data_IF_291405494746
#
_entry.id   IF_291405494746
#
_cell.length_a   1.000
_cell.length_b   1.000
_cell.length_c   1.000
_cell.angle_alpha   90.00
_cell.angle_beta   90.00
_cell.angle_gamma   90.00
#
_symmetry.space_group_name_H-M   'P 1'
#
loop_
_entity.id
_entity.type
_entity.pdbx_description
1 polymer ?
#
# COMPACT_ATOMS: atom_id res chain seq x y z
N UNK A 1 45.79 -13.24 18.39
CA UNK A 1 44.99 -13.17 17.04
C UNK A 1 44.55 -12.12 16.53
N UNK A 2 43.96 -11.91 15.71
CA UNK A 2 43.28 -10.97 14.84
C UNK A 2 41.68 -10.87 15.19
N UNK A 3 41.42 -9.54 15.92
CA UNK A 3 39.76 -9.29 16.14
C UNK A 3 39.05 -9.90 15.79
N UNK A 4 39.21 -9.98 13.98
CA UNK A 4 38.36 -10.58 12.70
C UNK A 4 38.21 -12.38 13.16
N UNK A 5 39.08 -12.87 13.53
CA UNK A 5 39.39 -14.00 13.55
C UNK A 5 38.49 -14.78 14.58
N UNK A 6 38.63 -13.94 15.87
CA UNK A 6 38.17 -13.86 17.28
C UNK A 6 36.50 -14.00 16.93
N UNK A 7 36.06 -13.03 16.07
CA UNK A 7 34.41 -13.17 16.03
C UNK A 7 33.76 -14.08 14.51
N UNK A 8 34.83 -14.15 14.19
CA UNK A 8 34.38 -15.45 13.13
C UNK A 8 34.66 -16.71 13.24
N UNK A 9 35.26 -17.33 15.08
CA UNK A 9 34.69 -18.48 15.63
C UNK A 9 34.05 -18.01 15.69
N UNK A 10 33.77 -17.22 17.51
CA UNK A 10 32.37 -16.77 17.53
C UNK A 10 30.93 -17.21 17.42
N UNK A 11 31.09 -16.26 15.39
CA UNK A 11 29.81 -17.02 15.16
C UNK A 11 29.88 -18.47 13.83
N UNK A 12 30.56 -19.06 14.32
CA UNK A 12 30.64 -20.71 13.84
C UNK A 12 30.17 -20.99 15.05
N UNK A 13 30.67 -21.04 16.20
CA UNK A 13 30.61 -21.73 17.52
C UNK A 13 28.68 -21.85 17.55
N UNK A 14 28.42 -20.66 17.40
CA UNK A 14 27.13 -20.62 17.28
C UNK A 14 25.96 -20.97 16.53
N UNK A 15 26.43 -21.15 15.32
CA UNK A 15 25.77 -21.96 14.38
C UNK A 15 25.81 -23.49 14.58
N UNK A 16 26.94 -24.21 14.95
CA UNK A 16 27.03 -25.25 15.30
C UNK A 16 26.00 -25.65 16.72
N UNK A 17 26.41 -25.39 17.69
CA UNK A 17 25.73 -24.81 18.71
C UNK A 17 23.72 -24.83 18.75
N UNK A 18 23.68 -24.39 17.54
CA UNK A 18 22.08 -24.27 16.70
C UNK A 18 21.81 -25.02 16.41
N UNK A 19 22.53 -26.23 15.67
CA UNK A 19 22.18 -27.08 14.54
C UNK A 19 21.99 -28.10 15.92
N UNK A 20 23.35 -28.93 16.41
CA UNK A 20 23.04 -29.50 17.51
C UNK A 20 22.38 -29.42 18.51
N UNK A 21 21.59 -28.37 19.22
CA UNK A 21 20.85 -28.05 19.92
C UNK A 21 19.37 -28.59 19.43
N UNK A 22 19.04 -28.23 18.46
CA UNK A 22 18.23 -28.79 16.87
C UNK A 22 17.84 -30.28 16.94
N UNK A 23 19.03 -30.70 16.58
CA UNK A 23 19.36 -32.03 16.19
C UNK A 23 19.15 -33.09 17.55
N UNK A 24 19.13 -32.95 19.04
CA UNK A 24 19.10 -33.04 20.00
C UNK A 24 17.45 -33.00 20.49
N UNK A 25 16.96 -31.85 20.36
CA UNK A 25 15.51 -31.92 20.54
C UNK A 25 14.01 -32.91 19.74
N UNK A 26 14.76 -33.17 18.91
CA UNK A 26 14.19 -33.90 17.77
C UNK A 26 14.59 -35.51 18.30
N UNK A 27 15.46 -35.84 18.72
CA UNK A 27 15.85 -37.57 19.06
C UNK A 27 15.66 -37.23 20.45
N UNK A 28 14.98 -36.75 21.45
CA UNK A 28 14.48 -37.11 22.66
C UNK A 28 12.92 -36.69 22.45
N UNK A 29 12.26 -37.33 21.26
CA UNK A 29 10.77 -37.80 21.25
C UNK A 29 10.37 -38.60 22.37
N UNK A 30 10.09 -37.71 23.24
CA UNK A 30 9.27 -38.40 24.51
C UNK A 30 7.73 -39.33 24.04
N UNK A 31 7.91 -40.52 24.46
CA UNK A 31 6.57 -41.38 24.14
C UNK A 31 5.89 -40.79 25.23
N UNK A 32 4.89 -39.70 24.86
CA UNK A 32 3.88 -39.40 25.83
C UNK A 32 2.65 -38.94 24.59
N UNK A 33 1.35 -40.01 24.38
CA UNK A 33 0.19 -39.64 23.79
C UNK A 33 -0.65 -38.39 24.18
N UNK A 34 -0.26 -37.59 24.26
CA UNK A 34 -0.90 -35.89 24.28
C UNK A 34 -1.03 -35.57 22.99
N UNK A 35 -2.81 -35.90 22.74
CA UNK A 35 -3.44 -35.00 21.26
C UNK A 35 -2.92 -33.52 21.94
N UNK A 36 -1.70 -33.54 21.02
CA UNK A 36 -2.00 -31.66 20.66
C UNK A 36 -3.00 -31.42 19.76
N UNK A 37 -4.23 -30.87 20.33
CA UNK A 37 -5.02 -30.07 19.24
C UNK A 37 -4.16 -29.08 18.44
N UNK A 38 -4.10 -29.71 16.84
CA UNK A 38 -3.52 -29.20 16.04
C UNK A 38 -4.56 -27.62 16.13
N UNK A 39 -3.50 -26.39 16.77
CA UNK A 39 -3.95 -25.03 16.29
C UNK A 39 -3.68 -25.24 14.85
N UNK A 40 -4.94 -24.74 14.05
CA UNK A 40 -5.34 -24.75 12.84
C UNK A 40 -4.77 -23.52 12.78
N UNK A 41 -3.62 -23.36 11.87
CA UNK A 41 -3.41 -22.09 11.00
C UNK A 41 -4.71 -21.13 10.79
N UNK A 42 -5.08 -20.05 11.01
CA UNK A 42 -6.33 -19.43 10.17
C UNK A 42 -5.90 -19.83 8.83
N UNK A 43 -6.79 -20.49 8.28
CA UNK A 43 -6.12 -20.61 6.98
C UNK A 43 -6.71 -19.16 6.25
N UNK A 44 -5.51 -18.46 5.75
CA UNK A 44 -5.65 -17.24 4.89
C UNK A 44 -6.57 -17.81 3.69
N UNK A 45 -7.45 -17.10 2.97
CA UNK A 45 -8.18 -17.73 2.49
C UNK A 45 -6.88 -17.34 1.25
N UNK A 46 -6.78 -18.19 0.20
CA UNK A 46 -6.40 -18.11 -0.79
C UNK A 46 -6.96 -17.51 -1.56
N UNK A 47 -6.48 -15.86 -1.79
CA UNK A 47 -7.51 -14.83 -3.01
C UNK A 47 -7.34 -15.26 -4.11
N UNK A 48 -8.40 -14.80 -4.90
CA UNK A 48 -8.51 -15.52 -5.86
C UNK A 48 -7.84 -16.28 -6.70
N UNK A 49 -8.15 -17.16 -7.42
CA UNK A 49 -7.96 -18.09 -8.28
C UNK A 49 -7.05 -17.50 -9.28
N UNK A 50 -5.91 -16.77 -10.05
CA UNK A 50 -5.47 -16.44 -10.87
C UNK A 50 -6.14 -16.18 -12.44
N UNK A 51 -6.27 -18.01 -12.38
CA UNK A 51 -7.46 -18.24 -13.85
C UNK A 51 -8.93 -18.08 -13.28
N UNK A 52 -9.33 -18.01 -12.29
CA UNK A 52 -10.72 -16.85 -12.09
C UNK A 52 -10.50 -15.73 -12.16
N UNK A 53 -10.08 -15.13 -11.82
CA UNK A 53 -9.81 -13.18 -11.93
C UNK A 53 -9.31 -13.42 -13.35
N UNK A 54 -8.42 -13.99 -14.17
CA UNK A 54 -8.41 -14.13 -15.66
C UNK A 54 -9.80 -14.32 -16.48
N UNK A 55 -10.43 -15.19 -16.21
CA UNK A 55 -11.91 -15.73 -16.57
C UNK A 55 -12.68 -14.71 -16.51
N UNK A 56 -13.23 -14.11 -15.51
CA UNK A 56 -13.72 -12.62 -14.93
C UNK A 56 -12.91 -11.40 -15.81
N UNK A 57 -12.18 -10.94 -16.04
CA UNK A 57 -11.79 -9.91 -16.83
C UNK A 57 -11.93 -10.18 -17.79
N UNK A 58 -12.13 -11.37 -18.57
CA UNK A 58 -12.46 -12.07 -19.94
C UNK A 58 -13.99 -11.61 -20.24
N UNK A 59 -14.55 -12.08 -19.52
CA UNK A 59 -16.10 -11.76 -19.69
C UNK A 59 -16.61 -10.74 -19.33
N UNK A 60 -16.22 -9.93 -18.63
CA UNK A 60 -16.39 -8.68 -18.43
C UNK A 60 -16.01 -7.62 -19.81
N UNK A 61 -14.59 -8.24 -20.14
CA UNK A 61 -14.60 -7.34 -21.68
C UNK A 61 -15.55 -7.75 -22.52
N UNK A 62 -15.87 -8.63 -22.57
CA UNK A 62 -16.77 -8.71 -23.90
C UNK A 62 -18.45 -8.65 -23.54
N UNK A 63 -18.41 -8.11 -21.96
CA UNK A 63 -19.78 -7.20 -22.12
C UNK A 63 -19.42 -5.71 -22.41
N UNK A 64 -17.91 -5.23 -21.75
CA UNK A 64 -18.05 -3.94 -22.02
C UNK A 64 -18.00 -3.71 -23.66
N UNK A 65 -17.74 -4.40 -24.47
CA UNK A 65 -16.99 -4.31 -25.78
C UNK A 65 -18.83 -4.39 -26.65
N UNK A 66 -19.81 -5.10 -25.88
CA UNK A 66 -21.29 -4.87 -26.51
C UNK A 66 -21.41 -3.88 -25.69
N UNK A 67 -21.22 -3.56 -24.46
CA UNK A 67 -21.96 -1.77 -23.86
C UNK A 67 -20.90 -1.37 -23.45
N UNK A 68 -20.21 -0.75 -24.04
CA UNK A 68 -19.08 0.65 -23.79
C UNK A 68 -19.40 1.31 -22.78
N UNK A 69 -20.86 1.41 -22.51
CA UNK A 69 -21.37 2.35 -21.14
C UNK A 69 -22.08 1.31 -19.95
N UNK A 70 -21.69 0.16 -19.92
CA UNK A 70 -21.73 -0.81 -18.68
C UNK A 70 -21.66 -0.23 -17.33
N UNK A 71 -22.04 0.34 -16.95
CA UNK A 71 -20.76 1.14 -15.39
C UNK A 71 -20.49 -0.17 -14.46
N UNK A 72 -21.17 -0.85 -14.06
CA UNK A 72 -21.00 -1.66 -13.49
C UNK A 72 -19.73 -2.92 -14.25
N UNK A 73 -20.05 -3.61 -15.54
CA UNK A 73 -18.76 -3.95 -15.68
C UNK A 73 -17.86 -3.14 -15.61
N UNK A 74 -17.64 -1.74 -16.16
CA UNK A 74 -16.24 -1.04 -16.55
C UNK A 74 -15.75 -0.80 -15.00
N UNK A 75 -16.65 -0.77 -13.86
CA UNK A 75 -16.23 -0.84 -12.36
C UNK A 75 -15.85 -1.86 -11.94
N UNK A 76 -15.99 -2.74 -12.38
CA UNK A 76 -15.67 -4.11 -11.61
C UNK A 76 -14.63 -4.86 -12.33
N UNK A 77 -14.35 -4.62 -13.60
CA UNK A 77 -13.65 -4.60 -14.65
C UNK A 77 -12.27 -3.41 -14.40
N UNK A 78 -12.12 -2.60 -13.69
CA UNK A 78 -11.27 -1.62 -13.30
C UNK A 78 -10.42 -2.25 -11.60
N UNK A 79 -11.46 -2.36 -11.08
CA UNK A 79 -11.13 -2.95 -9.64
C UNK A 79 -10.40 -4.14 -9.59
N UNK A 80 -10.59 -5.12 -11.07
CA UNK A 80 -9.75 -6.51 -11.01
C UNK A 80 -8.13 -6.02 -11.37
N UNK A 81 -8.48 -5.11 -12.32
CA UNK A 81 -6.70 -4.64 -13.16
C UNK A 81 -6.54 -3.79 -11.75
N UNK A 82 -7.07 -3.23 -11.09
CA UNK A 82 -6.77 -2.62 -9.58
C UNK A 82 -5.75 -4.07 -9.04
N UNK A 83 -6.42 -4.71 -8.47
CA UNK A 83 -6.34 -5.62 -7.60
C UNK A 83 -4.79 -6.82 -8.05
N UNK A 84 -5.18 -7.10 -9.41
CA UNK A 84 -4.28 -7.87 -9.98
C UNK A 84 -2.74 -6.88 -10.57
N UNK A 85 -2.58 -5.72 -9.85
CA UNK A 85 -1.80 -4.69 -10.74
C UNK A 85 -1.12 -4.55 -11.57
N UNK A 86 -2.03 -4.36 -12.67
CA UNK A 86 -2.90 -3.85 -14.22
C UNK A 86 -2.61 -2.47 -14.05
N UNK A 87 -1.73 -1.19 -13.68
CA UNK A 87 -1.86 0.13 -13.66
C UNK A 87 -2.69 0.84 -14.99
N UNK A 88 -2.13 0.37 -16.19
CA UNK A 88 -2.64 1.36 -17.33
C UNK A 88 -4.09 0.58 -17.63
N UNK A 89 -4.58 -0.70 -17.42
CA UNK A 89 -6.20 -1.06 -17.86
C UNK A 89 -7.10 -0.37 -16.93
N UNK A 90 -6.69 -0.70 -15.72
CA UNK A 90 -7.35 0.23 -14.57
C UNK A 90 -7.48 1.55 -15.02
N UNK A 91 -6.90 2.07 -14.96
CA UNK A 91 -7.20 3.89 -15.68
C UNK A 91 -7.84 3.45 -17.13
N UNK A 92 -7.70 2.84 -17.52
CA UNK A 92 -8.79 2.99 -18.47
C UNK A 92 -10.32 2.30 -18.40
N UNK A 93 -10.68 1.68 -17.53
CA UNK A 93 -11.38 1.40 -17.36
C UNK A 93 -12.10 2.62 -16.11
N UNK A 94 -11.81 2.76 -15.53
CA UNK A 94 -12.12 4.34 -14.49
C UNK A 94 -11.90 5.21 -15.33
N UNK A 95 -11.40 5.64 -16.24
CA UNK A 95 -11.49 6.83 -17.20
C UNK A 95 -12.80 6.65 -17.85
N UNK A 96 -13.22 5.97 -18.41
CA UNK A 96 -14.47 5.70 -18.94
C UNK A 96 -15.55 5.04 -18.10
N UNK A 97 -15.46 4.89 -16.92
CA UNK A 97 -16.65 5.04 -15.97
C UNK A 97 -16.48 6.73 -15.71
N UNK A 98 -15.94 6.93 -15.29
CA UNK A 98 -15.56 8.59 -14.60
C UNK A 98 -16.08 9.88 -15.95
N UNK A 99 -15.99 9.44 -17.15
CA UNK A 99 -16.51 10.14 -18.41
C UNK A 99 -18.27 10.30 -18.30
N UNK A 100 -18.32 8.60 -17.38
CA UNK A 100 -20.42 8.82 -17.74
C UNK A 100 -20.52 9.23 -16.19
N UNK A 101 -20.07 8.88 -14.71
CA UNK A 101 -20.46 9.19 -14.02
C UNK A 101 -19.25 9.79 -13.22
N UNK A 102 -18.90 11.44 -12.91
CA UNK A 102 -17.56 11.70 -12.67
C UNK A 102 -17.30 11.92 -11.24
N UNK A 103 -18.51 11.71 -10.16
CA UNK A 103 -18.61 12.13 -8.85
C UNK A 103 -18.78 10.40 -8.09
N UNK A 104 -17.06 10.09 -8.55
CA UNK A 104 -17.06 9.18 -7.65
C UNK A 104 -15.78 9.34 -6.91
N UNK A 105 -15.37 9.56 -5.81
CA UNK A 105 -14.30 10.02 -5.03
C UNK A 105 -13.07 9.31 -4.82
N UNK A 106 -14.18 8.16 -4.00
CA UNK A 106 -13.39 6.64 -4.29
C UNK A 106 -12.85 6.18 -5.74
N UNK A 107 -13.16 6.06 -6.71
CA UNK A 107 -12.84 5.71 -7.50
C UNK A 107 -11.67 6.69 -8.60
N UNK A 108 -12.08 7.52 -7.96
CA UNK A 108 -10.68 9.06 -8.18
C UNK A 108 -9.66 8.50 -7.41
N UNK A 109 -9.46 8.38 -6.59
CA UNK A 109 -8.10 8.14 -5.24
C UNK A 109 -7.80 6.46 -6.44
N UNK A 110 -8.64 5.80 -6.55
CA UNK A 110 -7.73 4.49 -6.82
C UNK A 110 -7.44 4.91 -8.50
N UNK A 111 -7.94 5.30 -8.93
CA UNK A 111 -7.10 5.65 -10.30
C UNK A 111 -5.70 6.58 -10.45
N UNK A 112 -6.29 7.65 -9.31
CA UNK A 112 -4.83 8.77 -8.67
C UNK A 112 -3.82 7.24 -8.11
N UNK A 113 -4.19 6.27 -7.34
CA UNK A 113 -2.98 5.70 -6.69
C UNK A 113 -2.27 4.54 -8.12
N UNK A 114 -3.00 4.03 -9.46
CA UNK A 114 -2.49 3.62 -10.44
C UNK A 114 -1.60 4.25 -11.06
N UNK A 115 -2.00 5.73 -11.52
CA UNK A 115 -1.20 6.85 -11.78
C UNK A 115 0.07 6.73 -10.78
N UNK A 116 0.15 6.67 -9.81
CA UNK A 116 1.11 6.73 -8.78
C UNK A 116 2.11 5.36 -9.15
N UNK A 117 1.56 4.35 -9.39
CA UNK A 117 2.01 2.89 -9.66
C UNK A 117 2.79 2.71 -11.02
N UNK A 118 2.19 3.77 -11.95
CA UNK A 118 3.16 3.87 -12.78
C UNK A 118 3.95 5.32 -13.17
N UNK A 119 4.35 5.88 -11.97
CA UNK A 119 5.64 7.04 -11.44
C UNK A 119 5.13 8.30 -12.16
N UNK A 120 3.30 8.51 -12.67
CA UNK A 120 3.14 9.71 -12.87
C UNK A 120 2.60 10.36 -11.84
N UNK A 121 3.11 11.03 -11.14
CA UNK A 121 3.27 11.74 -9.96
C UNK A 121 2.03 12.64 -9.60
N UNK A 122 1.80 13.65 -10.90
CA UNK A 122 1.64 14.44 -11.03
C UNK A 122 -0.24 14.66 -11.76
N UNK A 123 -0.14 13.28 -12.34
CA UNK A 123 -1.45 12.78 -12.51
C UNK A 123 -2.18 12.12 -11.63
N UNK A 124 -1.51 11.75 -10.22
CA UNK A 124 -2.04 11.02 -9.57
C UNK A 124 -2.13 12.15 -8.60
N UNK A 125 -1.31 13.14 -8.21
CA UNK A 125 -1.99 14.26 -7.37
C UNK A 125 -3.20 14.88 -7.86
N UNK A 126 -3.06 15.14 -9.03
CA UNK A 126 -4.37 15.74 -9.47
C UNK A 126 -5.53 14.95 -9.35
N UNK A 127 -5.63 13.41 -9.55
CA UNK A 127 -6.96 12.94 -9.38
C UNK A 127 -7.34 12.72 -7.96
N UNK A 128 -6.21 12.72 -6.63
CA UNK A 128 -6.86 12.87 -5.83
C UNK A 128 -7.37 14.14 -4.91
N UNK A 129 -6.64 15.76 -6.03
CA UNK A 129 -7.09 17.00 -6.04
C UNK A 129 -9.00 17.08 -6.17
N UNK A 130 -8.87 16.03 -7.22
CA UNK A 130 -10.27 15.90 -7.91
C UNK A 130 -11.12 15.53 -7.27
N UNK A 131 -10.74 14.43 -6.26
CA UNK A 131 -11.93 13.33 -5.44
C UNK A 131 -11.55 14.22 -4.56
N UNK A 132 -10.92 14.93 -3.84
CA UNK A 132 -10.92 16.05 -2.47
C UNK A 132 -11.92 17.28 -2.62
N UNK A 133 -12.30 17.86 -4.32
CA UNK A 133 -13.07 18.64 -4.33
C UNK A 133 -14.60 18.36 -4.88
N UNK A 134 -14.54 16.74 -5.25
CA UNK A 134 -15.82 16.25 -5.44
C UNK A 134 -16.57 16.01 -4.12
N UNK A 135 -15.47 15.25 -3.18
CA UNK A 135 -16.23 15.13 -1.39
C UNK A 135 -14.96 16.14 -0.04
N UNK A 136 -15.68 17.33 -0.03
CA UNK A 136 -14.61 17.30 0.94
C UNK A 136 -14.04 16.79 2.23
N UNK A 137 -14.98 16.11 2.59
CA UNK A 137 -14.88 15.09 3.59
C UNK A 137 -14.04 13.70 2.75
N UNK A 138 -13.45 13.34 2.02
CA UNK A 138 -12.92 12.01 1.39
C UNK A 138 -11.54 12.39 1.98
N UNK A 139 -11.19 11.68 3.05
CA UNK A 139 -9.65 11.61 3.89
C UNK A 139 -9.00 10.83 3.16
N UNK A 140 -9.31 10.19 2.32
CA UNK A 140 -7.86 8.85 1.81
C UNK A 140 -7.58 9.76 0.39
N UNK A 141 -8.43 10.95 -0.05
CA UNK A 141 -7.53 11.27 -1.33
C UNK A 141 -6.53 12.47 -0.80
N UNK A 142 -6.77 13.23 0.35
CA UNK A 142 -6.12 14.26 0.87
C UNK A 142 -4.80 13.66 1.83
N UNK A 143 -4.73 12.06 2.34
CA UNK A 143 -3.93 11.66 2.61
C UNK A 143 -3.30 10.91 1.53
N UNK A 144 -3.38 10.70 0.67
CA UNK A 144 -2.22 10.34 -0.48
C UNK A 144 -1.74 11.21 -1.28
N UNK A 145 -2.32 12.76 -1.36
CA UNK A 145 -1.28 13.97 -2.04
C UNK A 145 -0.31 13.93 -0.88
N UNK A 146 -0.03 13.68 0.45
CA UNK A 146 1.27 13.86 1.18
C UNK A 146 1.80 12.79 1.17
N UNK A 147 1.50 11.93 0.80
CA UNK A 147 2.04 10.49 0.53
C UNK A 147 2.86 10.69 -0.47
N UNK A 148 2.40 11.09 -1.69
CA UNK A 148 2.94 11.54 -2.76
C UNK A 148 4.03 12.43 -3.00
N UNK A 149 3.23 13.47 -2.42
CA UNK A 149 4.65 14.48 -1.95
C UNK A 149 5.87 14.27 -1.67
N UNK A 150 5.85 13.72 -0.15
CA UNK A 150 7.26 13.00 0.73
C UNK A 150 7.67 12.02 0.12
N UNK A 151 7.05 10.83 -0.38
CA UNK A 151 7.50 9.30 -0.36
C UNK A 151 8.18 9.65 -2.45
N UNK A 152 7.37 10.21 -3.03
CA UNK A 152 7.56 10.30 -4.11
C UNK A 152 8.03 11.56 -5.14
N UNK A 153 7.97 12.31 -4.73
CA UNK A 153 8.23 13.63 -5.11
C UNK A 153 9.03 14.73 -3.88
N UNK A 154 9.37 13.99 -3.30
CA UNK A 154 10.44 14.28 -2.30
C UNK A 154 10.24 15.93 -1.24
N UNK A 155 9.19 16.41 -1.54
CA UNK A 155 8.50 17.78 -0.89
C UNK A 155 8.00 18.01 -0.05
N UNK A 156 9.06 18.09 1.24
CA UNK A 156 8.58 17.85 2.23
C UNK A 156 7.36 18.95 2.97
N UNK A 157 7.63 20.20 2.22
CA UNK A 157 7.27 21.21 2.64
C UNK A 157 5.51 21.10 2.32
N UNK A 158 5.26 20.66 0.70
CA UNK A 158 4.33 20.19 0.32
C UNK A 158 3.33 19.37 0.82
N UNK A 159 4.14 18.27 1.15
CA UNK A 159 3.45 17.11 2.17
C UNK A 159 3.14 17.21 3.74
N UNK A 160 3.78 18.37 4.30
CA UNK A 160 2.85 19.27 5.47
C UNK A 160 2.45 19.84 4.83
N UNK A 161 1.68 21.00 4.33
CA UNK A 161 0.87 21.17 3.87
C UNK A 161 -0.41 20.37 3.38
N UNK A 162 -0.48 19.54 2.81
CA UNK A 162 -0.94 18.36 2.29
C UNK A 162 -1.57 17.73 3.51
N UNK A 163 -0.86 17.01 4.41
CA UNK A 163 -1.51 16.50 5.69
C UNK A 163 -2.15 17.82 6.56
N UNK A 164 -1.67 18.58 6.96
CA UNK A 164 -2.26 19.50 7.42
C UNK A 164 -3.93 20.03 6.98
N UNK A 165 -4.09 19.78 5.60
CA UNK A 165 -5.32 20.03 5.12
C UNK A 165 -6.04 18.64 5.69
N UNK A 166 -5.47 17.21 5.60
CA UNK A 166 -5.96 15.84 6.03
C UNK A 166 -6.39 15.95 7.59
N UNK A 167 -5.54 16.78 8.16
CA UNK A 167 -5.96 16.61 9.60
C UNK A 167 -7.04 17.79 9.95
N UNK A 168 -7.61 18.76 9.44
CA UNK A 168 -8.76 19.41 9.01
C UNK A 168 -10.15 18.77 9.48
N UNK A 169 -9.81 17.02 8.74
CA UNK A 169 -10.94 16.67 8.05
C UNK A 169 -11.03 15.19 9.28
N UNK A 170 -10.03 14.83 9.37
CA UNK A 170 -9.56 13.68 10.36
C UNK A 170 -8.88 14.12 11.41
N UNK A 171 -9.41 14.33 12.19
CA UNK A 171 -8.48 14.89 13.78
C UNK A 171 -8.00 13.96 14.75
N UNK A 172 -9.19 12.75 14.57
CA UNK A 172 -9.24 11.58 15.77
C UNK A 172 -8.39 10.45 15.66
N UNK A 173 -8.44 10.08 14.23
CA UNK A 173 -8.14 8.36 14.40
C UNK A 173 -6.77 8.42 14.47
N UNK A 174 -6.37 7.31 14.58
CA UNK A 174 -4.94 6.65 14.62
C UNK A 174 -4.42 7.07 14.02
N UNK A 175 -4.32 6.90 12.78
CA UNK A 175 -4.20 7.45 11.23
C UNK A 175 -3.62 9.08 11.58
N UNK A 176 -4.57 9.93 11.71
CA UNK A 176 -4.28 11.31 12.25
C UNK A 176 -3.53 11.88 13.70
N UNK A 177 -3.08 10.62 14.56
CA UNK A 177 -2.42 10.97 15.51
C UNK A 177 -0.74 10.35 14.63
N UNK A 178 -0.79 9.49 13.94
CA UNK A 178 0.60 9.13 13.03
C UNK A 178 1.11 9.91 12.63
N UNK A 179 0.22 10.88 11.36
CA UNK A 179 0.43 11.83 10.74
C UNK A 179 1.02 13.27 11.21
N UNK A 180 0.22 13.54 12.59
CA UNK A 180 0.70 14.74 13.62
C UNK A 180 2.22 14.30 14.07
N UNK A 181 2.45 13.59 14.39
CA UNK A 181 4.03 13.30 14.90
C UNK A 181 4.67 12.96 13.63
N UNK A 182 4.41 12.84 12.40
CA UNK A 182 5.14 12.42 11.34
C UNK A 182 5.71 13.93 10.70
N UNK A 183 4.10 14.56 11.05
CA UNK A 183 4.63 16.26 10.70
C UNK A 183 5.67 17.09 11.40
N UNK A 184 5.34 16.68 12.85
CA UNK A 184 6.59 17.07 13.77
C UNK A 184 7.70 17.06 14.12
N UNK A 185 7.89 15.51 13.20
CA UNK A 185 9.24 15.19 12.74
C UNK A 185 10.07 15.64 11.66
N UNK A 186 9.50 16.17 10.79
CA UNK A 186 9.85 17.30 9.98
C UNK A 186 10.09 18.36 9.77
N UNK A 187 9.23 18.92 10.75
CA UNK A 187 9.69 20.04 10.71
C UNK A 187 10.87 20.39 11.91
N UNK A 188 10.81 19.46 12.62
CA UNK A 188 12.25 19.97 13.74
C UNK A 188 13.35 19.29 12.41
N UNK A 189 13.01 17.89 11.66
CA UNK A 189 14.54 18.34 10.88
C UNK A 189 14.66 19.58 9.97
N UNK A 190 13.62 20.12 9.49
CA UNK A 190 14.06 21.27 8.73
C UNK A 190 14.03 22.32 9.49
N UNK A 191 14.19 22.89 10.40
CA UNK A 191 15.05 23.49 11.30
C UNK A 191 16.56 23.51 11.78
N UNK A 192 16.88 22.04 11.86
CA UNK A 192 18.05 21.79 12.37
C UNK A 192 19.36 21.49 11.19
N UNK A 193 18.40 21.96 9.57
CA UNK A 193 19.60 22.36 8.74
C UNK A 193 20.06 23.93 8.65
N UNK A 194 21.69 23.96 8.97
CA UNK A 194 22.10 25.50 9.03
C UNK A 194 21.55 26.34 7.58
N UNK A 195 20.92 27.50 8.02
CA UNK A 195 20.88 28.29 6.69
C UNK A 195 22.42 28.76 6.62
N UNK A 196 22.57 27.88 5.50
CA UNK A 196 23.78 28.35 4.91
C UNK A 196 23.67 29.75 4.30
N UNK A 197 24.55 30.50 5.18
CA UNK A 197 24.45 32.40 4.74
C UNK A 197 25.07 32.71 3.58
N UNK A 198 24.52 33.05 2.44
CA UNK A 198 25.29 33.65 1.10
C UNK A 198 25.56 34.64 1.77
#
# INVERSE_FOLDING_TARGET
MKKETAILLIVIALLVGFIAGATVAILRGTKGTEKVAMVQKPQMDPGPDLAEMNLKIKTLKEIVEKDPKDLPALLELGNLYFDSGQPKEAIEAYSRYLAIKPDNPDLRTDMGIMYRALGDFDRAIEEFKRAAQSDPKHINSRYNIGIVLLHDKQDIKGAIKAWEEYLKVDSKSEKAQRVRSQIEKMKKMGDEVPKVSK
#
